data_IF_204015309512
#
_entry.id   IF_204015309512
#
_cell.length_a   1.000
_cell.length_b   1.000
_cell.length_c   1.000
_cell.angle_alpha   90.00
_cell.angle_beta   90.00
_cell.angle_gamma   90.00
#
_symmetry.space_group_name_H-M   'P 1'
#
loop_
_entity.id
_entity.type
_entity.pdbx_description
1 polymer ?
#
# COMPACT_ATOMS: atom_id res chain seq x y z
N UNK A 1 19.35 -18.70 -13.91
CA UNK A 1 18.23 -17.82 -13.22
C UNK A 1 17.53 -17.83 -11.44
N UNK A 2 17.69 -17.10 -10.54
CA UNK A 2 17.76 -17.85 -9.14
C UNK A 2 16.20 -17.68 -8.46
N UNK A 3 16.08 -18.66 -8.20
CA UNK A 3 14.94 -18.94 -7.10
C UNK A 3 14.22 -17.90 -6.48
N UNK A 4 14.92 -17.05 -6.00
CA UNK A 4 14.89 -16.02 -4.56
C UNK A 4 13.84 -14.92 -6.04
N UNK A 5 14.66 -15.07 -7.36
CA UNK A 5 14.25 -13.43 -8.23
C UNK A 5 12.69 -13.43 -8.77
N UNK A 6 12.42 -14.88 -9.21
CA UNK A 6 11.03 -15.34 -9.15
C UNK A 6 10.16 -15.45 -7.99
N UNK A 7 10.49 -15.42 -7.13
CA UNK A 7 9.49 -15.36 -5.78
C UNK A 7 9.76 -13.81 -5.88
N UNK A 8 10.36 -12.65 -5.87
CA UNK A 8 10.28 -11.52 -5.66
C UNK A 8 9.34 -11.18 -6.96
N UNK A 9 9.50 -11.05 -8.00
CA UNK A 9 8.59 -10.78 -9.35
C UNK A 9 7.51 -10.66 -8.88
N UNK A 10 6.89 -12.53 -8.70
CA UNK A 10 5.50 -12.67 -8.43
C UNK A 10 4.99 -12.19 -7.44
N UNK A 11 5.72 -11.77 -6.16
CA UNK A 11 5.14 -11.04 -5.32
C UNK A 11 4.87 -9.71 -5.30
N UNK A 12 5.86 -8.59 -6.39
CA UNK A 12 5.85 -7.57 -6.76
C UNK A 12 4.40 -7.23 -8.06
N UNK A 13 4.18 -8.31 -8.97
CA UNK A 13 2.98 -8.46 -9.59
C UNK A 13 1.89 -8.56 -8.56
N UNK A 14 1.42 -9.40 -8.19
CA UNK A 14 0.80 -9.97 -7.14
C UNK A 14 0.39 -8.60 -6.40
N UNK A 15 1.35 -7.44 -5.81
CA UNK A 15 1.53 -6.44 -4.91
C UNK A 15 0.54 -5.30 -5.62
N UNK A 16 1.17 -5.56 -6.79
CA UNK A 16 0.35 -4.19 -8.32
C UNK A 16 -1.00 -4.12 -7.91
N UNK A 17 -1.24 -5.55 -8.18
CA UNK A 17 -2.60 -6.22 -8.85
C UNK A 17 -3.93 -6.09 -7.39
N UNK A 18 -3.40 -5.98 -6.21
CA UNK A 18 -3.45 -5.86 -4.61
C UNK A 18 -3.86 -4.25 -5.22
N UNK A 19 -2.79 -3.53 -5.23
CA UNK A 19 -3.10 -2.08 -5.21
C UNK A 19 -3.74 -1.42 -6.22
N UNK A 20 -4.21 -1.97 -7.15
CA UNK A 20 -5.31 -1.75 -8.47
C UNK A 20 -7.05 -1.79 -7.22
N UNK A 21 -6.86 -3.66 -7.05
CA UNK A 21 -8.01 -3.91 -6.72
C UNK A 21 -8.30 -2.63 -5.48
N UNK A 22 -7.93 -2.73 -4.64
CA UNK A 22 -7.91 -1.62 -3.36
C UNK A 22 -8.24 -0.37 -3.27
N UNK A 23 -7.47 0.56 -5.11
CA UNK A 23 -8.09 1.38 -5.25
C UNK A 23 -9.65 1.38 -6.27
N UNK A 24 -9.62 0.36 -6.13
CA UNK A 24 -11.58 -0.12 -7.12
C UNK A 24 -11.99 -0.04 -5.73
N UNK A 25 -11.86 -0.91 -4.73
CA UNK A 25 -12.41 -0.65 -3.63
C UNK A 25 -12.66 0.31 -2.77
N UNK A 26 -11.71 1.37 -3.07
CA UNK A 26 -11.91 2.51 -1.83
C UNK A 26 -12.97 3.37 -2.61
N UNK A 27 -12.22 3.81 -4.10
CA UNK A 27 -13.97 4.63 -4.82
C UNK A 27 -15.98 3.70 -4.55
N UNK A 28 -15.51 2.25 -4.62
CA UNK A 28 -16.83 1.85 -4.06
C UNK A 28 -17.21 2.28 -2.92
N UNK A 29 -17.31 1.73 -2.03
CA UNK A 29 -16.78 2.35 -0.44
C UNK A 29 -17.15 4.04 -0.43
N UNK A 30 -16.73 4.43 -1.42
CA UNK A 30 -16.56 6.37 -0.62
C UNK A 30 -17.66 6.65 -1.61
N UNK A 31 -18.18 6.09 -2.74
CA UNK A 31 -19.77 6.41 -3.56
C UNK A 31 -20.78 5.87 -2.33
N UNK A 32 -20.57 4.18 -2.03
CA UNK A 32 -21.59 4.31 -0.95
C UNK A 32 -21.84 5.02 0.01
N UNK A 33 -20.40 5.28 1.23
CA UNK A 33 -20.65 6.13 2.16
C UNK A 33 -20.89 8.05 1.36
N UNK A 34 -20.61 8.34 -0.02
CA UNK A 34 -20.98 9.70 0.07
C UNK A 34 -22.60 9.77 -0.38
N UNK A 35 -23.30 8.84 -0.21
CA UNK A 35 -24.60 9.22 0.18
C UNK A 35 -25.80 9.72 0.96
N UNK A 36 -24.63 9.05 2.39
CA UNK A 36 -24.77 9.53 3.56
C UNK A 36 -24.09 10.07 4.39
N UNK A 37 -23.06 10.69 4.02
CA UNK A 37 -22.01 11.53 4.86
C UNK A 37 -21.28 12.30 3.97
N UNK A 38 -20.53 13.37 4.83
CA UNK A 38 -19.97 14.59 3.77
C UNK A 38 -18.45 13.96 3.12
N UNK A 39 -18.22 14.70 2.56
CA UNK A 39 -17.16 14.49 1.59
C UNK A 39 -15.97 13.79 2.67
N UNK A 40 -15.70 14.31 3.85
CA UNK A 40 -14.26 13.99 4.75
C UNK A 40 -14.51 12.78 4.92
N UNK A 41 -15.64 12.92 5.67
CA UNK A 41 -16.35 11.62 6.30
C UNK A 41 -16.17 10.37 5.56
N UNK A 42 -16.77 9.90 4.56
CA UNK A 42 -16.82 8.99 3.26
C UNK A 42 -15.56 8.70 2.84
N UNK A 43 -14.83 9.55 2.73
CA UNK A 43 -13.43 9.79 1.93
C UNK A 43 -12.77 8.52 3.44
N UNK A 44 -12.60 9.34 4.59
CA UNK A 44 -11.75 8.32 5.69
C UNK A 44 -12.24 7.22 5.75
N UNK A 45 -14.12 6.36 6.08
CA UNK A 45 -14.24 5.41 6.00
C UNK A 45 -14.27 4.83 4.85
N UNK A 46 -14.07 4.87 3.71
CA UNK A 46 -13.60 4.38 2.49
C UNK A 46 -12.01 4.05 2.22
N UNK A 47 -11.26 4.56 3.11
CA UNK A 47 -9.90 4.54 3.39
C UNK A 47 -9.73 3.56 4.39
N UNK A 48 -10.39 3.74 5.31
CA UNK A 48 -10.33 2.25 6.56
C UNK A 48 -10.79 1.19 5.75
N UNK A 49 -11.83 1.17 5.22
CA UNK A 49 -11.97 -0.39 4.52
C UNK A 49 -11.88 -0.88 3.59
N UNK A 50 -10.99 -0.28 2.78
CA UNK A 50 -9.86 -0.63 1.47
C UNK A 50 -8.83 -0.64 2.26
N UNK A 51 -8.33 -0.19 3.18
CA UNK A 51 -6.96 -0.57 3.63
C UNK A 51 -6.87 -2.00 4.44
N UNK A 52 -8.31 -1.56 5.12
CA UNK A 52 -8.48 -3.24 6.22
C UNK A 52 -8.19 -4.61 4.85
N UNK A 53 -9.33 -4.43 3.70
CA UNK A 53 -9.31 -5.35 2.53
C UNK A 53 -7.67 -5.57 2.06
N UNK A 54 -6.89 -4.40 1.87
CA UNK A 54 -5.99 -4.61 1.37
C UNK A 54 -4.38 -5.46 2.36
N UNK A 55 -4.94 -5.07 3.48
CA UNK A 55 -3.75 -5.94 4.83
C UNK A 55 -4.47 -7.20 4.49
N UNK A 56 -5.53 -7.52 4.23
CA UNK A 56 -6.16 -9.41 4.07
C UNK A 56 -5.65 -9.91 2.53
N UNK A 57 -5.90 -9.18 1.56
CA UNK A 57 -5.19 -9.41 0.53
C UNK A 57 -3.50 -9.72 0.35
N UNK A 58 -2.98 -8.76 1.06
CA UNK A 58 -1.53 -8.76 1.01
C UNK A 58 -1.06 -10.04 1.64
N UNK A 59 -1.90 -10.21 3.05
CA UNK A 59 -1.79 -11.31 3.65
C UNK A 59 -1.65 -12.73 2.63
N UNK A 60 -2.89 -12.67 2.25
CA UNK A 60 -3.01 -14.38 1.53
C UNK A 60 -2.67 -14.36 0.62
N UNK A 61 -2.97 -13.65 -0.62
CA UNK A 61 -2.29 -13.46 -1.60
C UNK A 61 -1.38 -13.33 -1.83
N UNK A 62 -0.59 -12.12 -1.74
CA UNK A 62 0.90 -11.21 -2.05
C UNK A 62 1.69 -12.19 -1.43
N UNK A 63 1.43 -12.05 -0.33
CA UNK A 63 2.80 -12.72 0.35
C UNK A 63 2.93 -14.48 0.90
N UNK A 64 1.59 -14.54 1.44
CA UNK A 64 1.10 -15.94 1.88
C UNK A 64 0.96 -15.85 3.24
N UNK A 65 0.94 -15.24 3.82
CA UNK A 65 1.50 -15.19 5.03
C UNK A 65 0.43 -15.16 6.12
N UNK A 66 0.09 -15.88 7.60
CA UNK A 66 -1.05 -15.66 8.53
C UNK A 66 -1.26 -14.31 8.88
N UNK A 67 -2.07 -13.76 8.42
CA UNK A 67 -2.78 -12.54 9.40
C UNK A 67 -2.79 -12.71 10.96
N UNK A 68 -2.12 -11.53 11.35
CA UNK A 68 -2.07 -11.45 12.85
C UNK A 68 -2.61 -9.89 12.90
N UNK A 69 -2.62 -9.74 14.69
CA UNK A 69 -3.52 -8.68 15.27
C UNK A 69 -1.94 -7.70 15.01
N UNK A 70 -1.17 -8.29 15.25
CA UNK A 70 0.32 -7.18 15.51
C UNK A 70 0.54 -6.89 14.18
N UNK A 71 0.16 -7.57 13.01
CA UNK A 71 0.72 -7.16 11.92
C UNK A 71 -0.39 -5.82 11.59
N UNK A 72 -1.59 -6.45 11.59
CA UNK A 72 -2.88 -5.75 11.20
C UNK A 72 -2.77 -4.16 11.71
N UNK A 73 -1.82 -3.99 13.47
CA UNK A 73 -2.22 -2.77 13.95
C UNK A 73 -0.35 -2.16 13.16
N UNK A 74 0.38 -2.82 12.65
CA UNK A 74 1.47 -2.10 11.94
C UNK A 74 1.27 -1.43 10.30
N UNK A 75 0.54 -2.45 9.80
CA UNK A 75 -0.05 -1.91 8.73
C UNK A 75 -0.23 -1.06 8.26
N UNK A 76 -0.69 0.13 9.02
CA UNK A 76 -1.42 1.48 8.94
C UNK A 76 0.17 2.41 8.42
N UNK A 77 1.36 1.98 9.20
CA UNK A 77 2.51 2.63 9.07
C UNK A 77 2.98 2.57 7.70
N UNK A 78 2.65 1.46 6.68
CA UNK A 78 3.02 1.79 5.11
C UNK A 78 2.45 2.64 4.61
N UNK A 79 0.19 2.85 5.14
CA UNK A 79 0.00 3.98 4.28
C UNK A 79 0.57 5.63 5.14
N UNK A 80 1.20 5.23 6.45
CA UNK A 80 1.75 6.74 6.80
C UNK A 80 2.85 6.86 5.63
N UNK A 81 3.65 6.07 5.54
CA UNK A 81 4.86 6.38 4.84
C UNK A 81 4.29 6.60 3.25
N UNK A 82 3.44 5.98 3.20
CA UNK A 82 2.91 6.06 1.60
C UNK A 82 2.31 7.84 1.26
N UNK A 83 1.61 8.19 2.11
CA UNK A 83 1.37 9.73 2.72
C UNK A 83 2.51 10.63 2.52
N UNK A 84 3.36 10.46 3.44
CA UNK A 84 4.69 11.17 3.18
C UNK A 84 5.53 11.12 1.75
N UNK A 85 5.36 10.06 1.12
CA UNK A 85 6.14 10.15 -0.30
C UNK A 85 5.33 11.03 -1.41
N UNK A 86 4.05 10.35 -1.05
CA UNK A 86 2.95 11.03 -1.81
C UNK A 86 2.81 12.83 -1.96
N UNK A 87 3.46 13.81 -0.58
CA UNK A 87 3.72 14.80 -0.39
C UNK A 87 4.44 15.49 -0.65
N UNK A 88 6.28 14.78 -0.55
CA UNK A 88 7.06 14.98 -0.13
C UNK A 88 7.81 14.79 -1.65
N UNK A 89 7.38 13.56 -2.79
CA UNK A 89 8.19 13.20 -3.87
C UNK A 89 7.87 14.50 -5.01
N UNK A 90 6.69 14.79 -5.11
CA UNK A 90 5.96 15.88 -6.14
C UNK A 90 6.54 17.76 -5.41
N UNK A 91 6.50 17.70 -3.76
CA UNK A 91 6.77 18.74 -3.46
C UNK A 91 8.46 19.28 -3.75
N UNK A 92 9.31 18.05 -3.70
CA UNK A 92 10.72 18.73 -3.86
C UNK A 92 11.26 18.27 -5.41
N UNK A 93 9.95 17.94 -6.05
CA UNK A 93 10.53 17.74 -7.98
C UNK A 93 9.75 18.89 -7.95
N UNK A 94 9.25 19.47 -7.80
CA UNK A 94 8.75 20.83 -8.71
C UNK A 94 9.28 21.92 -7.80
N UNK A 95 9.37 22.09 -6.79
CA UNK A 95 9.73 23.38 -5.68
C UNK A 95 11.61 22.99 -6.12
N UNK A 96 11.76 22.13 -5.99
CA UNK A 96 13.97 22.23 -5.54
C UNK A 96 14.44 21.80 -6.82
N UNK A 97 13.91 21.08 -7.73
CA UNK A 97 14.55 20.14 -8.59
C UNK A 97 13.70 20.82 -10.12
N UNK A 98 12.99 21.90 -9.77
CA UNK A 98 12.08 22.37 -11.20
C UNK A 98 11.78 21.32 -12.03
N UNK A 99 11.25 20.51 -11.46
CA UNK A 99 10.72 19.10 -12.82
C UNK A 99 9.38 19.62 -13.44
N UNK A 100 9.12 19.60 -14.59
CA UNK A 100 8.07 20.22 -14.85
C UNK A 100 7.01 19.30 -14.66
N UNK A 101 5.55 19.68 -14.34
CA UNK A 101 4.31 19.04 -13.74
C UNK A 101 3.86 17.66 -14.33
N UNK A 102 4.06 17.43 -15.99
CA UNK A 102 3.88 16.10 -16.64
C UNK A 102 5.13 15.14 -16.29
N UNK A 103 5.75 15.20 -15.57
CA UNK A 103 6.71 14.29 -15.18
C UNK A 103 6.73 13.65 -13.25
N UNK A 104 5.99 14.96 -12.59
CA UNK A 104 5.77 14.17 -11.75
C UNK A 104 4.93 12.80 -11.12
N UNK A 105 4.14 12.10 -12.02
CA UNK A 105 3.80 11.35 -12.00
C UNK A 105 4.92 9.99 -11.58
N UNK A 106 5.85 10.25 -12.88
CA UNK A 106 7.01 9.38 -13.27
C UNK A 106 8.07 9.76 -11.64
N UNK A 107 8.20 10.69 -11.28
CA UNK A 107 8.64 10.70 -9.95
C UNK A 107 8.27 10.12 -9.25
N UNK A 108 6.59 9.96 -9.05
CA UNK A 108 5.96 9.44 -7.44
C UNK A 108 5.85 8.05 -7.62
N UNK A 109 6.21 7.47 -8.89
CA UNK A 109 6.05 5.67 -8.80
C UNK A 109 7.46 5.27 -8.27
N UNK A 110 7.99 5.77 -7.91
CA UNK A 110 9.66 5.12 -6.98
C UNK A 110 8.84 5.06 -6.21
N UNK A 111 7.61 5.44 -5.12
CA UNK A 111 7.23 5.34 -4.42
C UNK A 111 6.58 3.42 -4.53
N UNK A 112 5.99 3.37 -5.27
CA UNK A 112 5.56 1.68 -5.29
C UNK A 112 6.92 0.67 -5.01
N UNK A 113 7.72 1.10 -4.98
CA UNK A 113 8.88 -0.23 -4.79
C UNK A 113 9.06 0.56 -3.47
N UNK A 114 9.11 1.45 -2.27
CA UNK A 114 9.21 1.63 -1.11
C UNK A 114 8.19 0.89 -0.58
N UNK A 115 6.98 1.16 -0.87
CA UNK A 115 5.74 0.35 -0.18
C UNK A 115 5.62 -0.76 -0.11
N UNK A 116 6.36 -1.66 -1.23
CA UNK A 116 6.15 -2.99 -1.86
C UNK A 116 7.35 -3.74 -0.24
N UNK A 117 8.27 -3.14 -0.62
CA UNK A 117 9.40 -3.71 0.13
C UNK A 117 9.13 -3.45 1.90
N UNK A 118 8.38 -1.99 2.73
CA UNK A 118 7.91 -1.83 3.66
C UNK A 118 6.77 -2.57 4.00
N UNK A 119 5.79 -3.55 3.00
CA UNK A 119 4.73 -3.82 3.38
C UNK A 119 5.37 -5.38 3.69
N UNK A 120 5.93 -5.57 2.52
CA UNK A 120 6.61 -6.96 2.92
C UNK A 120 7.72 -7.24 4.23
N UNK A 121 8.47 -6.43 4.50
CA UNK A 121 9.18 -6.25 5.38
C UNK A 121 8.34 -6.53 7.03
N UNK A 122 7.36 -5.84 6.58
CA UNK A 122 6.42 -5.88 7.72
C UNK A 122 5.51 -7.16 8.37
N UNK A 123 4.87 -7.43 6.83
CA UNK A 123 4.23 -8.47 6.60
C UNK A 123 4.94 -9.94 7.31
N UNK A 124 6.25 -9.91 6.65
CA UNK A 124 6.93 -11.41 6.93
C UNK A 124 7.79 -11.21 7.82
N UNK A 125 8.35 -10.06 8.56
CA UNK A 125 9.62 -10.11 9.58
C UNK A 125 8.82 -11.06 10.50
N UNK A 126 7.27 -10.93 10.69
CA UNK A 126 6.64 -11.34 12.03
C UNK A 126 6.38 -12.87 11.72
N UNK A 127 6.29 -13.41 10.61
CA UNK A 127 5.89 -14.97 10.66
C UNK A 127 7.11 -15.50 11.14
N UNK A 128 8.05 -15.36 10.75
CA UNK A 128 9.71 -15.93 10.95
C UNK A 128 10.04 -15.86 12.50
N UNK A 129 9.39 -14.71 13.34
CA UNK A 129 9.29 -14.70 14.91
C UNK A 129 8.20 -15.55 15.63
N UNK A 130 6.84 -15.78 15.05
CA UNK A 130 5.86 -17.00 15.48
C UNK A 130 6.45 -18.50 15.10
N UNK A 131 7.23 -18.71 13.99
CA UNK A 131 7.59 -20.22 14.24
C UNK A 131 9.13 -20.27 15.01
N UNK A 132 9.32 -19.28 15.58
CA UNK A 132 9.92 -19.94 16.41
C UNK A 132 9.69 -19.68 18.32
N UNK A 133 8.96 -19.76 18.93
CA UNK A 133 8.56 -20.06 19.77
C UNK A 133 7.39 -21.39 19.87
#
# INVERSE_FOLDING_TARGET
>A
MNLKSRFFSAEFIRFGIVGVFNTLHHYLWFFVFGVFLNYDFANVFAFIISMIGSFYLNCYFTYKVRPTFKKFIKFPLVYLVQILMAYSIPKIGVEIFNVKEIFVPLLTSFSIPVVFLLSRYILRKEEKKIMKL
#
